data_IF_893697095851
#
_entry.id   IF_893697095851
#
_cell.length_a   1.000
_cell.length_b   1.000
_cell.length_c   1.000
_cell.angle_alpha   90.00
_cell.angle_beta   90.00
_cell.angle_gamma   90.00
#
_symmetry.space_group_name_H-M   'P 1'
#
loop_
_entity.id
_entity.type
_entity.pdbx_description
1 polymer ?
#
# COMPACT_ATOMS: atom_id res chain seq x y z
N UNK A 1 12.40 30.19 35.53
CA UNK A 1 11.28 30.19 34.97
C UNK A 1 11.18 30.63 33.53
N UNK A 2 11.30 29.50 32.63
CA UNK A 2 11.57 29.74 31.31
C UNK A 2 10.75 27.94 30.46
N UNK A 3 9.16 27.87 31.03
CA UNK A 3 8.63 26.84 30.28
C UNK A 3 8.66 27.24 28.74
N UNK A 4 9.42 26.24 28.10
CA UNK A 4 9.93 26.01 26.51
C UNK A 4 8.54 24.91 26.39
N UNK A 5 6.99 25.27 26.29
CA UNK A 5 6.13 24.78 25.60
C UNK A 5 6.70 24.07 23.84
N UNK A 6 6.91 23.15 23.48
CA UNK A 6 7.41 22.71 22.46
C UNK A 6 6.07 23.15 21.39
N UNK A 7 6.21 23.87 20.00
CA UNK A 7 5.21 24.36 19.34
C UNK A 7 4.27 23.49 18.90
N UNK A 8 2.70 23.23 19.21
CA UNK A 8 1.83 22.64 18.89
C UNK A 8 1.81 22.62 17.41
N UNK A 9 1.89 21.23 17.14
CA UNK A 9 1.97 21.14 15.28
C UNK A 9 0.56 21.51 14.92
N UNK A 10 0.96 22.84 13.73
CA UNK A 10 -0.20 23.41 12.96
C UNK A 10 -1.19 21.96 12.35
N UNK A 11 -2.37 21.42 12.61
CA UNK A 11 -2.44 20.50 11.81
C UNK A 11 -3.16 21.20 10.24
N UNK A 12 -2.72 20.77 9.20
CA UNK A 12 -3.21 21.00 8.14
C UNK A 12 -4.82 21.65 8.08
N UNK A 13 -5.44 22.54 7.38
CA UNK A 13 -6.50 22.84 7.63
C UNK A 13 -7.14 21.96 6.77
N UNK A 14 -8.49 21.72 7.08
CA UNK A 14 -9.65 20.79 6.31
C UNK A 14 -8.87 19.47 6.45
N UNK A 15 -8.46 18.84 7.69
CA UNK A 15 -7.54 17.59 7.81
C UNK A 15 -8.60 16.93 8.46
N UNK A 16 -9.02 15.53 8.21
CA UNK A 16 -10.23 14.88 9.08
C UNK A 16 -9.27 13.79 9.40
N UNK A 17 -8.22 13.59 9.20
CA UNK A 17 -7.24 12.32 10.48
C UNK A 17 -6.35 12.30 9.28
N UNK A 18 -4.97 11.15 10.13
CA UNK A 18 -3.88 10.60 9.35
C UNK A 18 -4.67 9.28 9.16
N UNK A 19 -3.82 8.88 7.98
CA UNK A 19 -4.09 7.51 7.50
C UNK A 19 -3.13 6.66 7.09
N UNK A 20 -2.82 5.04 7.40
CA UNK A 20 -1.74 4.48 6.75
C UNK A 20 -2.70 4.08 4.86
N UNK A 21 -1.61 4.39 4.01
CA UNK A 21 -2.38 4.17 2.48
C UNK A 21 -1.23 2.83 1.88
N UNK A 22 -1.69 2.18 1.11
CA UNK A 22 -0.94 1.11 0.09
C UNK A 22 -1.62 1.44 -1.30
N UNK A 23 -0.87 0.70 -2.11
CA UNK A 23 -1.47 0.37 -3.47
C UNK A 23 -1.64 -1.14 -3.33
N UNK A 24 -2.73 -0.94 -4.20
CA UNK A 24 -2.82 -3.02 -4.83
C UNK A 24 -1.72 -3.28 -5.84
N UNK A 25 -1.21 -4.83 -5.29
CA UNK A 25 0.17 -5.08 -6.22
C UNK A 25 -0.05 -4.95 -7.65
N UNK A 26 0.69 -4.57 -8.27
CA UNK A 26 0.43 -5.06 -10.06
C UNK A 26 0.01 -6.78 -10.17
N UNK A 27 0.50 -6.81 -9.71
CA UNK A 27 0.68 -8.62 -9.91
C UNK A 27 -0.03 -9.84 -8.46
N UNK A 28 -0.63 -10.65 -8.07
CA UNK A 28 -1.28 -11.31 -6.73
C UNK A 28 -1.01 -12.48 -7.55
N UNK A 29 -0.43 -13.39 -6.80
CA UNK A 29 -0.58 -14.82 -6.70
C UNK A 29 -1.68 -15.46 -6.09
N UNK A 30 -2.47 -16.16 -6.94
CA UNK A 30 -3.47 -17.47 -6.18
C UNK A 30 -3.67 -18.38 -6.90
N UNK A 31 -4.59 -19.28 -5.86
CA UNK A 31 -3.97 -20.64 -5.81
C UNK A 31 -3.22 -21.51 -5.31
N UNK A 32 -3.83 -23.14 -4.40
CA UNK A 32 -2.56 -23.43 -4.04
C UNK A 32 -1.26 -24.12 -4.48
N UNK A 33 -0.98 -23.75 -5.92
CA UNK A 33 0.48 -24.13 -6.66
C UNK A 33 1.15 -22.89 -6.41
N UNK A 34 0.15 -21.50 -6.65
CA UNK A 34 1.06 -19.84 -6.91
C UNK A 34 1.25 -19.58 -8.10
N UNK A 35 0.33 -20.33 -8.84
CA UNK A 35 0.81 -20.39 -10.62
C UNK A 35 -0.62 -19.71 -10.90
N UNK A 36 -1.20 -19.04 -10.41
CA UNK A 36 -2.36 -18.14 -10.53
C UNK A 36 -2.13 -16.88 -10.90
N UNK A 37 -1.49 -16.08 -11.77
CA UNK A 37 -1.52 -14.47 -11.68
C UNK A 37 -2.43 -13.69 -11.83
N UNK A 38 -2.85 -13.28 -10.56
CA UNK A 38 -3.91 -11.92 -11.16
C UNK A 38 -3.32 -10.87 -11.10
N UNK A 39 -4.29 -9.95 -12.44
CA UNK A 39 -3.93 -8.48 -11.98
C UNK A 39 -4.77 -7.76 -11.09
N UNK A 40 -4.58 -7.12 -10.00
CA UNK A 40 -5.40 -6.70 -9.03
C UNK A 40 -6.27 -7.50 -8.09
N UNK A 41 -6.61 -6.91 -7.54
CA UNK A 41 -8.42 -7.86 -6.69
C UNK A 41 -9.56 -7.82 -7.49
N UNK A 42 -10.18 -8.40 -6.89
CA UNK A 42 -11.79 -8.95 -6.95
C UNK A 42 -12.72 -7.69 -7.17
N UNK A 43 -12.15 -6.87 -6.25
CA UNK A 43 -12.70 -5.46 -6.03
C UNK A 43 -11.91 -4.42 -6.16
N UNK A 44 -10.56 -4.38 -6.26
CA UNK A 44 -9.71 -3.47 -6.96
C UNK A 44 -8.83 -3.43 -8.01
N UNK A 45 -8.79 -2.31 -8.89
CA UNK A 45 -7.34 -2.41 -10.09
C UNK A 45 -6.10 -2.53 -9.18
N UNK A 46 -5.33 -3.00 -10.10
CA UNK A 46 -4.15 -2.83 -9.67
C UNK A 46 -3.62 -1.50 -9.91
N UNK A 47 -2.27 -1.51 -8.63
CA UNK A 47 -2.03 -0.23 -8.45
C UNK A 47 -3.07 0.40 -7.66
N UNK A 48 -4.04 0.06 -7.55
CA UNK A 48 -5.31 1.42 -6.26
C UNK A 48 -4.91 1.77 -5.35
N UNK A 49 -5.14 2.84 -4.81
CA UNK A 49 -4.67 3.59 -3.38
C UNK A 49 -5.92 2.86 -2.67
N UNK A 50 -5.28 2.13 -1.61
CA UNK A 50 -6.29 2.03 -0.59
C UNK A 50 -5.65 2.60 0.80
N UNK A 51 -6.87 3.07 1.68
CA UNK A 51 -6.93 3.44 2.58
C UNK A 51 -6.90 2.10 3.93
N UNK A 52 -6.24 1.98 4.78
CA UNK A 52 -5.64 1.14 5.61
C UNK A 52 -6.91 1.85 7.19
N UNK A 53 -7.89 1.61 7.87
CA UNK A 53 -7.73 2.10 9.12
C UNK A 53 -7.01 1.49 10.19
N UNK A 54 -6.78 2.00 11.24
CA UNK A 54 -6.26 1.04 12.25
C UNK A 54 -6.93 0.35 12.41
N UNK A 55 -6.63 -1.05 13.27
CA UNK A 55 -6.75 -2.37 13.08
C UNK A 55 -7.80 -2.47 14.53
N UNK A 56 -9.42 -2.87 14.20
CA UNK A 56 -10.10 -2.89 15.29
C UNK A 56 -9.89 -4.66 16.00
N UNK A 57 -9.76 -4.87 14.31
CA UNK A 57 -9.48 -6.47 15.22
C UNK A 57 -8.89 -7.20 13.47
N UNK A 58 -8.11 -8.50 14.00
CA UNK A 58 -7.40 -8.52 12.82
C UNK A 58 -7.83 -10.52 13.06
N UNK A 59 -8.43 -11.32 12.30
CA UNK A 59 -9.22 -12.38 12.48
C UNK A 59 -7.64 -13.45 12.09
N UNK A 60 -6.41 -13.32 12.05
CA UNK A 60 -5.23 -13.88 11.52
C UNK A 60 -5.53 -14.04 10.11
N UNK A 61 -4.23 -14.08 9.52
CA UNK A 61 -3.77 -14.12 8.17
C UNK A 61 -3.43 -13.31 7.31
N UNK A 62 -3.30 -12.34 7.97
CA UNK A 62 -2.38 -10.83 7.48
C UNK A 62 -3.87 -9.92 6.54
N UNK A 63 -5.09 -10.31 6.76
CA UNK A 63 -5.98 -9.16 6.46
C UNK A 63 -6.20 -8.20 7.37
N UNK A 64 -6.80 -7.21 6.74
CA UNK A 64 -7.40 -6.00 7.29
C UNK A 64 -8.55 -5.06 6.48
N UNK A 65 -9.49 -4.49 6.93
CA UNK A 65 -10.17 -3.30 6.15
C UNK A 65 -9.62 -2.80 5.14
N UNK A 66 -9.83 -2.39 4.16
CA UNK A 66 -9.26 -1.56 3.35
C UNK A 66 -10.52 -0.51 2.53
N UNK A 67 -10.18 0.44 2.64
CA UNK A 67 -11.25 1.22 1.69
C UNK A 67 -10.93 2.09 0.44
N UNK A 68 -11.33 1.76 -0.42
CA UNK A 68 -10.60 2.38 -2.05
C UNK A 68 -12.03 2.57 -2.99
N UNK A 69 -11.33 2.73 -3.90
CA UNK A 69 -12.33 3.16 -5.23
C UNK A 69 -13.08 1.81 -5.80
N UNK A 70 -14.14 1.23 -5.69
CA UNK A 70 -13.92 -0.16 -6.73
C UNK A 70 -13.75 -0.16 -8.17
N UNK A 71 -13.31 -1.82 -8.66
CA UNK A 71 -12.77 -1.59 -9.73
C UNK A 71 -13.89 -1.41 -11.03
N UNK A 72 -15.11 -2.03 -10.62
CA UNK A 72 -16.42 -1.50 -11.25
C UNK A 72 -17.43 -0.26 -11.38
N UNK A 73 -16.95 0.32 -10.25
CA UNK A 73 -17.65 1.52 -9.82
C UNK A 73 -16.58 2.70 -8.87
N UNK A 74 -15.47 3.08 -10.03
CA UNK A 74 -14.88 4.31 -9.62
C UNK A 74 -15.39 5.17 -9.22
N UNK A 75 -16.69 5.69 -8.74
CA UNK A 75 -17.16 6.94 -8.03
C UNK A 75 -17.60 6.59 -6.44
N UNK A 76 -17.59 5.62 -6.03
CA UNK A 76 -17.98 5.21 -4.70
C UNK A 76 -16.91 4.42 -3.93
N UNK A 77 -16.42 4.62 -2.89
CA UNK A 77 -15.33 4.00 -2.15
C UNK A 77 -16.13 2.74 -1.47
N UNK A 78 -15.47 1.75 -1.12
CA UNK A 78 -15.94 0.50 -0.95
C UNK A 78 -15.14 -0.06 0.28
N UNK A 79 -15.51 -0.03 0.86
CA UNK A 79 -14.45 -0.96 2.65
C UNK A 79 -14.82 -2.50 2.29
N UNK A 80 -13.70 -2.95 2.25
CA UNK A 80 -13.53 -4.56 1.67
C UNK A 80 -12.42 -4.85 3.30
N UNK A 81 -12.22 -6.16 3.00
CA UNK A 81 -11.11 -7.14 3.76
C UNK A 81 -10.49 -7.35 2.85
N UNK A 82 -8.90 -6.94 2.39
CA UNK A 82 -8.13 -7.24 1.89
C UNK A 82 -6.55 -7.92 2.44
N UNK A 83 -5.86 -9.17 1.54
CA UNK A 83 -4.45 -9.76 2.47
C UNK A 83 -3.39 -8.25 2.15
N UNK A 84 -3.00 -8.06 3.46
CA UNK A 84 -2.16 -6.97 3.48
C UNK A 84 -0.69 -7.50 2.48
N UNK A 85 -0.88 -8.85 2.46
CA UNK A 85 0.13 -9.28 1.31
C UNK A 85 0.41 -8.53 -0.20
N UNK A 86 -1.18 -9.23 -0.46
CA UNK A 86 -1.65 -8.17 -2.06
C UNK A 86 -1.55 -6.58 -1.78
N UNK A 87 -0.76 -6.07 -0.64
CA UNK A 87 0.05 -4.69 -1.03
C UNK A 87 1.07 -4.23 -0.91
N UNK A 88 1.42 -3.33 -2.19
CA UNK A 88 2.86 -2.50 -1.83
C UNK A 88 3.12 -1.15 -1.62
N UNK A 89 3.97 -0.27 -1.60
CA UNK A 89 4.62 0.82 -1.23
C UNK A 89 3.48 1.37 -0.10
N UNK A 90 3.79 0.96 0.73
CA UNK A 90 3.08 1.83 2.23
C UNK A 90 3.24 3.03 2.56
N UNK A 91 2.42 3.79 2.80
CA UNK A 91 3.19 5.63 3.19
C UNK A 91 1.60 5.92 3.78
N UNK A 92 2.07 6.77 4.82
CA UNK A 92 1.24 7.61 5.24
C UNK A 92 0.66 9.24 4.38
N UNK A 93 -0.69 9.30 4.75
CA UNK A 93 -1.55 10.22 4.19
C UNK A 93 -2.65 11.05 4.96
N UNK A 94 -2.78 12.12 4.69
CA UNK A 94 -4.21 12.85 5.48
C UNK A 94 -5.51 12.76 4.31
N UNK A 95 -6.40 12.63 5.58
CA UNK A 95 -7.80 12.47 4.44
C UNK A 95 -8.26 13.86 5.05
N UNK A 96 -9.10 13.69 3.71
CA UNK A 96 -9.80 15.63 3.40
C UNK A 96 -10.96 15.40 2.87
N UNK A 97 -11.48 14.00 2.49
CA UNK A 97 -12.86 13.58 1.90
C UNK A 97 -13.53 12.93 3.00
N UNK A 98 -14.71 13.92 3.69
CA UNK A 98 -15.85 12.93 3.76
C UNK A 98 -16.64 11.67 3.74
N UNK A 99 -16.24 11.63 2.28
CA UNK A 99 -16.80 10.30 1.48
C UNK A 99 -16.00 9.61 2.25
N UNK A 100 -14.52 9.74 1.98
CA UNK A 100 -13.66 8.77 2.60
C UNK A 100 -13.70 8.24 3.89
N UNK A 101 -13.93 9.42 4.67
CA UNK A 101 -13.70 9.31 6.07
C UNK A 101 -15.69 8.41 6.44
N UNK A 102 -16.80 8.33 5.86
CA UNK A 102 -17.66 7.70 6.16
C UNK A 102 -17.18 6.05 5.25
N UNK A 103 -16.35 5.90 4.66
CA UNK A 103 -16.05 4.59 4.41
C UNK A 103 -15.26 4.29 4.95
N UNK A 104 -14.10 4.82 6.03
CA UNK A 104 -13.07 4.20 6.98
C UNK A 104 -13.88 4.41 8.34
N UNK A 105 -15.02 4.83 8.85
CA UNK A 105 -15.30 4.92 9.77
C UNK A 105 -16.12 3.74 9.98
N UNK A 106 -17.05 2.87 8.66
CA UNK A 106 -17.54 1.37 8.48
C UNK A 106 -18.93 2.20 8.75
N UNK A 107 -19.95 1.22 8.38
CA UNK A 107 -21.21 0.98 8.60
C UNK A 107 -21.79 1.53 9.70
N UNK A 108 -20.98 1.26 10.84
CA UNK A 108 -21.35 1.73 12.25
C UNK A 108 -21.16 3.11 12.32
N UNK A 109 -20.92 3.86 11.41
CA UNK A 109 -21.16 5.45 11.59
C UNK A 109 -22.16 5.79 11.87
N UNK A 110 -22.20 6.61 13.31
CA UNK A 110 -23.94 7.89 13.18
C UNK A 110 -23.10 8.65 12.24
N UNK A 111 -24.61 9.10 11.64
CA UNK A 111 -24.39 9.82 10.56
C UNK A 111 -25.03 11.26 11.26
N UNK A 112 -24.94 11.36 12.64
CA UNK A 112 -25.13 12.55 13.24
C UNK A 112 -23.16 12.99 13.76
N UNK A 113 -22.40 12.03 13.93
CA UNK A 113 -21.31 12.49 14.54
C UNK A 113 -20.43 13.19 13.70
N UNK A 114 -19.07 13.96 14.11
CA UNK A 114 -18.69 14.99 13.88
C UNK A 114 -17.94 13.99 12.67
N UNK A 115 -18.00 15.10 11.49
CA UNK A 115 -17.23 14.20 9.77
C UNK A 115 -15.86 14.32 10.15
N UNK A 116 -15.69 13.79 10.81
CA UNK A 116 -13.89 13.25 11.47
C UNK A 116 -13.73 11.56 11.37
N UNK A 117 -12.56 11.47 11.19
CA UNK A 117 -11.78 9.90 11.22
C UNK A 117 -12.14 9.78 13.15
N UNK A 118 -12.92 8.48 13.36
CA UNK A 118 -13.88 8.23 14.66
C UNK A 118 -12.27 7.44 15.30
N UNK A 119 -11.19 7.08 14.52
CA UNK A 119 -10.10 6.35 15.45
C UNK A 119 -8.85 6.76 14.11
N UNK A 120 -8.82 7.99 14.20
CA UNK A 120 -7.15 8.13 12.99
C UNK A 120 -6.22 7.61 13.54
N UNK A 121 -5.14 7.28 12.64
CA UNK A 121 -3.70 6.76 12.84
C UNK A 121 -3.36 8.03 13.61
N UNK A 122 -2.21 7.88 14.62
CA UNK A 122 -1.34 9.45 14.75
C UNK A 122 -0.50 8.74 13.70
N UNK A 123 0.09 10.10 13.18
CA UNK A 123 0.88 10.11 12.13
C UNK A 123 2.14 9.39 12.56
N UNK A 124 2.76 9.32 12.95
CA UNK A 124 3.77 8.58 13.75
C UNK A 124 3.82 7.16 13.70
N UNK A 125 2.59 6.66 14.17
CA UNK A 125 2.52 5.28 14.49
C UNK A 125 1.94 4.88 13.19
N UNK A 126 1.29 5.62 12.03
CA UNK A 126 1.55 5.25 11.14
C UNK A 126 2.34 4.88 9.80
N UNK A 127 3.82 6.09 10.10
CA UNK A 127 4.72 5.93 9.47
C UNK A 127 5.17 4.37 10.22
N UNK A 128 5.78 4.13 11.62
CA UNK A 128 6.32 3.35 12.02
C UNK A 128 5.73 2.15 11.51
N UNK A 129 4.59 2.07 10.90
CA UNK A 129 3.79 0.68 10.60
C UNK A 129 3.79 0.46 8.70
N UNK A 130 4.23 1.87 8.41
CA UNK A 130 4.51 1.76 6.72
C UNK A 130 5.62 1.31 6.49
N UNK A 131 6.69 1.73 7.37
CA UNK A 131 8.64 1.39 7.77
C UNK A 131 8.53 -0.10 7.47
N UNK A 132 7.87 -0.37 9.42
CA UNK A 132 7.89 -1.87 9.14
C UNK A 132 7.34 -2.78 8.03
N UNK A 133 6.05 -2.16 7.30
CA UNK A 133 6.05 -2.75 6.25
C UNK A 133 7.04 -3.20 4.91
N UNK A 134 7.30 -1.73 5.05
CA UNK A 134 8.54 -1.61 3.74
C UNK A 134 9.64 -2.19 3.94
N UNK A 135 10.03 -2.72 5.76
CA UNK A 135 11.06 -3.21 5.60
C UNK A 135 11.24 -4.45 5.55
N UNK A 136 10.05 -5.31 5.03
CA UNK A 136 9.89 -6.60 5.00
C UNK A 136 10.42 -7.36 3.57
N UNK A 137 11.21 -8.35 3.69
CA UNK A 137 12.38 -8.62 2.38
C UNK A 137 11.22 -9.49 1.71
N UNK A 138 11.72 -8.68 0.59
CA UNK A 138 10.41 -9.70 -0.77
C UNK A 138 11.73 -10.60 -1.54
N UNK A 139 10.78 -11.19 -1.76
CA UNK A 139 11.73 -12.20 -2.61
C UNK A 139 12.17 -11.95 -3.73
N UNK A 140 13.45 -11.95 -4.62
CA UNK A 140 14.18 -11.14 -5.60
C UNK A 140 13.92 -12.11 -6.72
N UNK A 141 13.65 -12.35 -8.06
CA UNK A 141 13.62 -12.63 -9.28
C UNK A 141 14.37 -11.88 -10.39
N UNK A 142 15.57 -12.99 -11.06
CA UNK A 142 16.18 -12.51 -12.12
C UNK A 142 15.99 -13.39 -13.43
N UNK A 143 15.50 -12.36 -14.80
CA UNK A 143 15.17 -12.76 -15.94
C UNK A 143 16.25 -14.01 -16.29
N UNK A 144 15.10 -15.20 -16.64
CA UNK A 144 15.75 -16.44 -16.75
C UNK A 144 16.35 -17.57 -16.03
N UNK A 145 16.05 -16.79 -14.60
CA UNK A 145 15.84 -17.98 -13.52
C UNK A 145 14.79 -18.46 -12.77
N UNK A 146 13.89 -19.61 -12.75
CA UNK A 146 12.52 -19.82 -12.57
C UNK A 146 12.37 -19.85 -11.16
N UNK A 147 13.55 -19.69 -10.32
CA UNK A 147 13.26 -19.59 -8.50
C UNK A 147 13.48 -17.94 -8.51
N UNK A 148 13.61 -17.98 -6.85
CA UNK A 148 14.22 -16.67 -6.26
C UNK A 148 15.42 -16.82 -6.06
N UNK A 149 16.10 -15.31 -5.63
CA UNK A 149 17.32 -15.60 -5.54
C UNK A 149 17.78 -16.00 -3.85
N UNK A 150 18.24 -17.36 -3.80
CA UNK A 150 18.64 -17.85 -2.61
C UNK A 150 19.17 -16.72 -1.32
N UNK A 151 19.45 -15.49 -1.74
CA UNK A 151 20.34 -14.78 -0.86
C UNK A 151 20.50 -13.41 -0.84
N UNK A 152 19.29 -13.07 -1.92
CA UNK A 152 19.60 -11.83 -1.63
C UNK A 152 17.39 -11.27 -1.70
N UNK A 153 17.38 -10.30 -1.53
CA UNK A 153 16.25 -10.01 -0.93
C UNK A 153 15.78 -8.48 -1.17
N UNK A 154 14.54 -7.78 -1.55
CA UNK A 154 14.54 -6.24 -1.75
C UNK A 154 13.59 -5.65 -0.93
N UNK A 155 13.59 -4.88 -0.40
CA UNK A 155 12.71 -3.71 0.50
C UNK A 155 11.12 -3.66 -0.70
N UNK A 156 10.05 -3.59 0.39
CA UNK A 156 8.25 -3.21 -0.29
C UNK A 156 8.57 -1.74 -0.38
N UNK A 157 8.57 -0.96 -1.23
CA UNK A 157 8.41 -1.33 -2.67
C UNK A 157 10.18 -1.68 -2.68
N UNK A 158 10.33 -2.22 -3.90
CA UNK A 158 11.41 -2.72 -4.29
C UNK A 158 12.49 -1.81 -5.03
N UNK A 159 13.71 -1.45 -4.89
CA UNK A 159 14.22 -0.36 -5.92
C UNK A 159 13.81 -0.49 -7.30
N UNK A 160 14.13 0.48 -7.80
CA UNK A 160 13.64 0.37 -9.41
C UNK A 160 15.56 0.08 -10.17
N UNK A 161 16.26 -0.01 -9.80
CA UNK A 161 17.40 -0.80 -10.08
C UNK A 161 18.39 -1.17 -8.61
N UNK A 162 19.06 -2.05 -9.36
CA UNK A 162 19.65 -3.17 -8.40
C UNK A 162 21.28 -3.13 -9.10
N UNK A 163 22.05 -3.48 -8.14
CA UNK A 163 23.75 -4.04 -8.87
C UNK A 163 23.27 -5.82 -7.89
N UNK A 164 23.74 -6.55 -8.59
CA UNK A 164 23.93 -7.76 -8.05
C UNK A 164 25.15 -8.57 -8.98
N UNK A 165 26.45 -8.96 -8.63
CA UNK A 165 27.58 -9.63 -9.06
C UNK A 165 28.46 -8.23 -10.30
N UNK A 166 27.80 -7.06 -9.90
CA UNK A 166 28.70 -6.04 -11.00
C UNK A 166 27.62 -5.66 -12.33
N UNK A 167 26.43 -6.62 -11.67
CA UNK A 167 25.36 -6.15 -13.24
C UNK A 167 24.34 -5.06 -12.66
N UNK A 168 24.20 -4.23 -13.41
CA UNK A 168 23.13 -3.73 -12.87
C UNK A 168 21.57 -4.20 -13.39
N UNK A 169 20.94 -4.26 -12.99
CA UNK A 169 19.21 -5.08 -13.03
C UNK A 169 18.00 -4.13 -12.73
N UNK A 170 17.34 -3.47 -13.82
CA UNK A 170 15.94 -2.96 -13.45
C UNK A 170 14.57 -3.80 -13.22
N UNK A 171 14.03 -3.16 -12.17
CA UNK A 171 13.09 -3.57 -11.77
C UNK A 171 11.54 -3.70 -13.20
N UNK A 172 11.63 -4.69 -13.57
CA UNK A 172 10.70 -5.39 -14.53
C UNK A 172 9.56 -5.57 -13.97
N UNK A 173 8.87 -5.87 -12.97
CA UNK A 173 7.63 -5.98 -12.16
C UNK A 173 7.44 -6.64 -11.15
N UNK A 174 6.33 -6.23 -9.86
CA UNK A 174 6.32 -6.17 -8.68
C UNK A 174 4.98 -6.61 -8.57
N UNK A 175 5.02 -7.47 -7.45
CA UNK A 175 3.87 -7.67 -6.63
C UNK A 175 4.13 -9.03 -5.89
N UNK A 176 2.99 -9.87 -5.64
CA UNK A 176 2.84 -10.37 -4.40
C UNK A 176 3.71 -11.61 -4.68
N UNK A 177 4.17 -11.80 -5.83
CA UNK A 177 5.00 -13.08 -5.89
C UNK A 177 6.44 -12.41 -5.82
N UNK A 178 6.64 -11.49 -5.20
CA UNK A 178 8.21 -10.68 -5.31
C UNK A 178 8.06 -9.79 -6.18
N UNK A 179 9.82 -9.15 -6.59
CA UNK A 179 10.45 -8.40 -7.42
C UNK A 179 11.02 -9.16 -7.81
N UNK A 180 10.60 -8.89 -9.95
CA UNK A 180 11.63 -9.59 -10.56
C UNK A 180 12.35 -8.23 -11.85
N UNK A 181 13.73 -8.64 -11.88
CA UNK A 181 14.29 -7.92 -12.42
C UNK A 181 14.91 -8.13 -13.94
N UNK A 182 15.30 -7.58 -14.87
CA UNK A 182 15.41 -7.91 -16.03
C UNK A 182 17.30 -6.96 -16.11
N UNK A 183 17.79 -7.30 -16.81
CA UNK A 183 19.14 -6.37 -17.26
C UNK A 183 18.41 -6.03 -18.66
N UNK A 184 17.41 -5.93 -18.93
CA UNK A 184 16.97 -4.84 -20.01
C UNK A 184 16.30 -3.97 -18.89
N UNK A 185 16.65 -2.39 -19.63
CA UNK A 185 15.69 -1.38 -18.63
C UNK A 185 13.79 -1.99 -19.29
N UNK A 186 13.11 -1.06 -18.50
CA UNK A 186 11.90 -1.61 -18.35
C UNK A 186 11.77 -0.59 -19.67
N UNK A 187 10.76 -0.67 -20.69
CA UNK A 187 10.43 0.25 -21.84
C UNK A 187 9.64 1.82 -21.08
N UNK A 188 10.74 2.04 -21.50
CA UNK A 188 10.12 3.75 -20.87
C UNK A 188 8.51 3.95 -21.31
N UNK A 189 7.80 3.51 -20.60
CA UNK A 189 6.14 4.24 -21.00
C UNK A 189 6.67 6.28 -21.41
N UNK A 190 6.17 6.54 -22.88
CA UNK A 190 6.36 7.40 -23.33
C UNK A 190 5.24 8.22 -22.69
N UNK A 191 5.61 9.22 -21.85
CA UNK A 191 4.67 10.31 -21.61
C UNK A 191 4.81 10.94 -22.48
N UNK A 192 3.42 11.20 -23.03
CA UNK A 192 3.61 12.45 -24.32
C UNK A 192 3.34 13.28 -23.12
N UNK A 193 4.02 14.72 -23.85
CA UNK A 193 4.67 16.35 -22.97
C UNK A 193 2.94 16.83 -23.35
N UNK A 194 2.72 17.82 -22.83
CA UNK A 194 1.55 18.55 -22.30
C UNK A 194 1.44 19.36 -24.08
#
# INVERSE_FOLDING_TARGET
MTDTEPAGGETPDGLLGWCLVANVARETVRGESGLDIQHGTKHFRAGALLWLPPVRWDPGHGRRHAVGRHRGNGRRYVNMVVRMDDLENFRVKGVYSEALVRGLNGYDHDPAAPRTLQNPWTRERAQEWADARNHFREPLFIEGHPYAHPRISVPNPPPAEIRIDGETLHLARYGTGGAHYSRTPPPTEWIPGP
#
